data_IF_212337167494
#
_entry.id   IF_212337167494
#
_cell.length_a   1.000
_cell.length_b   1.000
_cell.length_c   1.000
_cell.angle_alpha   90.00
_cell.angle_beta   90.00
_cell.angle_gamma   90.00
#
_symmetry.space_group_name_H-M   'P 1'
#
loop_
_entity.id
_entity.type
_entity.pdbx_description
1 polymer ?
#
# COMPACT_ATOMS: atom_id res chain seq x y z
N UNK A 1 -15.01 -8.21 4.72
CA UNK A 1 -14.05 -7.32 4.38
C UNK A 1 -13.67 -5.79 4.92
N UNK A 2 -12.23 -5.58 5.40
CA UNK A 2 -11.96 -5.24 5.66
C UNK A 2 -10.90 -4.07 5.42
N UNK A 3 -11.17 -2.78 5.95
CA UNK A 3 -10.94 -0.91 4.70
C UNK A 3 -9.95 -0.80 6.38
N UNK A 4 -8.51 -0.86 5.44
CA UNK A 4 -7.71 0.48 6.42
C UNK A 4 -7.25 1.74 5.69
N UNK A 5 -7.13 2.84 6.24
CA UNK A 5 -6.83 4.15 5.78
C UNK A 5 -5.60 4.53 6.37
N UNK A 6 -4.62 5.14 6.10
CA UNK A 6 -3.47 5.75 6.32
C UNK A 6 -3.07 6.81 5.89
N UNK A 7 -4.13 7.99 6.93
CA UNK A 7 -4.06 9.27 7.06
C UNK A 7 -3.25 10.39 7.57
N UNK A 8 -2.82 11.16 7.46
CA UNK A 8 -2.15 12.21 8.20
C UNK A 8 -2.20 13.47 7.56
N UNK A 9 -2.33 14.87 8.05
CA UNK A 9 -2.58 16.00 7.07
C UNK A 9 -1.27 16.52 7.09
N UNK A 10 0.11 16.47 7.89
CA UNK A 10 1.40 16.43 7.80
C UNK A 10 2.53 15.51 6.76
N UNK A 11 2.78 16.60 5.75
CA UNK A 11 3.70 16.16 4.37
C UNK A 11 4.58 15.27 4.89
N UNK A 12 5.51 14.56 4.32
CA UNK A 12 6.99 13.90 4.55
C UNK A 12 7.08 12.66 5.76
N UNK A 13 5.70 12.85 6.83
CA UNK A 13 5.70 11.45 7.36
C UNK A 13 5.24 10.02 7.43
N UNK A 14 5.87 10.37 6.23
CA UNK A 14 6.51 8.31 6.03
C UNK A 14 4.89 8.14 5.84
N UNK A 15 3.66 8.19 5.80
CA UNK A 15 2.32 7.76 5.29
C UNK A 15 2.45 6.68 4.04
N UNK A 16 3.26 6.81 2.78
CA UNK A 16 3.01 6.53 2.15
C UNK A 16 3.57 5.29 2.01
N UNK A 17 5.14 5.25 2.41
CA UNK A 17 5.73 4.28 2.52
C UNK A 17 5.43 3.22 3.98
N UNK A 18 4.72 3.78 4.76
CA UNK A 18 3.79 2.50 5.65
C UNK A 18 2.71 1.94 5.25
N UNK A 19 1.80 2.97 4.67
CA UNK A 19 0.98 2.14 3.36
C UNK A 19 1.28 1.11 2.72
N UNK A 20 2.32 1.21 1.78
CA UNK A 20 2.60 0.40 0.47
C UNK A 20 3.43 -0.73 1.56
N UNK A 21 4.16 -0.93 2.83
CA UNK A 21 4.47 -1.86 3.31
C UNK A 21 3.74 -2.82 4.15
N UNK A 22 2.59 -1.80 4.58
CA UNK A 22 1.36 -2.71 4.73
C UNK A 22 1.01 -3.59 4.08
N UNK A 23 0.54 -3.18 2.86
CA UNK A 23 -0.18 -3.58 2.30
C UNK A 23 0.62 -4.90 1.27
N UNK A 24 2.05 -4.58 1.18
CA UNK A 24 2.82 -5.71 1.07
C UNK A 24 2.87 -7.08 1.94
N UNK A 25 2.89 -6.49 3.11
CA UNK A 25 2.96 -7.81 4.30
C UNK A 25 1.55 -8.69 4.35
N UNK A 26 0.60 -7.68 4.13
CA UNK A 26 -0.79 -8.31 4.40
C UNK A 26 -1.35 -8.94 2.77
N UNK A 27 0.16 -8.73 1.50
CA UNK A 27 -0.50 -9.78 0.68
C UNK A 27 0.47 -11.01 0.40
N UNK A 28 2.15 -10.89 1.16
CA UNK A 28 2.77 -12.23 1.03
C UNK A 28 2.90 -12.83 2.27
N UNK A 29 2.87 -12.17 3.35
CA UNK A 29 3.23 -12.69 4.89
C UNK A 29 1.87 -13.08 5.19
N UNK A 30 0.35 -12.40 4.90
CA UNK A 30 -0.94 -13.08 5.56
C UNK A 30 -1.68 -13.67 4.38
N UNK A 31 -0.70 -13.61 3.14
CA UNK A 31 -1.57 -14.19 1.82
C UNK A 31 -3.06 -13.93 1.93
N UNK A 32 -3.03 -12.68 2.17
CA UNK A 32 -4.25 -12.13 1.95
C UNK A 32 -4.91 -11.06 0.22
N UNK A 33 -6.20 -10.72 -0.54
CA UNK A 33 -6.03 -10.30 -1.21
C UNK A 33 -6.22 -8.97 -0.88
N UNK A 34 -5.35 -7.94 -1.38
CA UNK A 34 -5.23 -6.42 -0.77
C UNK A 34 -5.59 -6.15 -2.23
N UNK A 35 -6.27 -4.72 -2.31
CA UNK A 35 -6.23 -3.75 -3.14
C UNK A 35 -5.75 -2.48 -2.35
N UNK A 36 -4.55 -1.84 -3.12
CA UNK A 36 -3.94 -0.50 -2.56
C UNK A 36 -4.56 0.80 -3.29
N UNK A 37 -4.97 1.29 -2.75
CA UNK A 37 -5.87 2.73 -3.46
C UNK A 37 -5.17 3.57 -3.02
N UNK A 38 -4.05 4.83 -3.82
CA UNK A 38 -3.57 6.32 -3.65
C UNK A 38 -4.86 6.78 -3.84
N UNK A 39 -5.12 7.54 -3.00
CA UNK A 39 -5.54 9.33 -3.27
C UNK A 39 -5.27 10.54 -2.38
N UNK A 40 -3.95 10.05 -2.74
CA UNK A 40 -2.76 11.55 -1.81
C UNK A 40 -2.76 12.40 -3.42
N UNK A 41 -3.26 13.56 -3.77
CA UNK A 41 -2.98 14.66 -4.57
C UNK A 41 -1.61 14.71 -5.07
N UNK A 42 -0.39 13.97 -4.01
CA UNK A 42 1.00 14.40 -4.17
C UNK A 42 1.37 13.19 -5.44
N UNK A 43 0.56 12.23 -5.47
CA UNK A 43 0.81 10.69 -5.71
C UNK A 43 2.24 9.65 -5.87
N UNK A 44 3.04 10.21 -4.59
CA UNK A 44 4.03 10.36 -4.09
C UNK A 44 4.23 7.91 -4.37
N UNK A 45 3.30 7.65 -4.19
CA UNK A 45 3.16 5.89 -4.47
C UNK A 45 4.32 5.76 -5.80
N UNK A 46 5.23 5.35 -5.87
CA UNK A 46 6.22 4.51 -6.71
C UNK A 46 5.44 3.46 -7.32
N UNK A 47 5.60 3.43 -9.23
CA UNK A 47 4.70 2.55 -9.68
C UNK A 47 5.60 1.19 -10.12
N UNK A 48 6.26 0.83 -8.93
CA UNK A 48 6.89 -0.03 -8.59
C UNK A 48 6.49 -1.69 -8.66
N UNK A 49 7.04 -1.99 -10.25
CA UNK A 49 6.38 -3.83 -10.25
C UNK A 49 6.09 -4.87 -9.36
N UNK A 50 6.51 -4.48 -8.12
CA UNK A 50 6.48 -5.96 -6.69
C UNK A 50 5.12 -5.92 -6.50
N UNK A 51 4.19 -4.98 -7.19
CA UNK A 51 3.28 -5.39 -6.47
C UNK A 51 2.05 -6.37 -7.82
N UNK A 52 2.86 -6.67 -8.72
CA UNK A 52 2.33 -7.45 -9.63
C UNK A 52 2.84 -8.85 -9.53
N UNK A 53 3.65 -9.56 -8.45
CA UNK A 53 4.50 -10.68 -8.35
C UNK A 53 3.79 -11.15 -7.06
N UNK A 54 2.73 -10.14 -6.65
CA UNK A 54 2.02 -11.12 -4.85
C UNK A 54 1.29 -11.61 -5.70
N UNK A 55 1.24 -12.29 -6.68
CA UNK A 55 0.25 -13.56 -6.88
C UNK A 55 0.27 -13.87 -8.40
N UNK A 56 1.36 -14.19 -9.09
CA UNK A 56 1.19 -15.47 -10.31
C UNK A 56 0.84 -16.73 -9.90
N UNK A 57 0.28 -17.00 -8.52
CA UNK A 57 0.21 -18.43 -8.68
C UNK A 57 -1.06 -18.70 -7.23
#
# INVERSE_FOLDING_TARGET
>A
MKTIVVNNQKGGVGKTMLAIHLAWFLAEEAATRVLFIDLDPQATTPATPWTLSARAA
#
